data_IF_683340229815
#
_entry.id   IF_683340229815
#
_cell.length_a   1.000
_cell.length_b   1.000
_cell.length_c   1.000
_cell.angle_alpha   90.00
_cell.angle_beta   90.00
_cell.angle_gamma   90.00
#
_symmetry.space_group_name_H-M   'P 1'
#
loop_
_entity.id
_entity.type
_entity.pdbx_description
1 polymer ?
#
# COMPACT_ATOMS: atom_id res chain seq x y z
N UNK A 1 19.86 61.43 -42.43
CA UNK A 1 19.75 60.61 -40.86
C UNK A 1 19.51 59.25 -41.12
N UNK A 2 20.34 58.67 -40.27
CA UNK A 2 20.95 57.11 -40.87
C UNK A 2 19.84 55.95 -40.31
N UNK A 3 19.52 54.87 -41.47
CA UNK A 3 18.79 53.62 -41.07
C UNK A 3 19.54 52.38 -40.63
N UNK A 4 20.22 52.41 -39.52
CA UNK A 4 21.20 51.84 -38.94
C UNK A 4 20.74 51.44 -37.58
N UNK A 5 19.60 51.94 -36.86
CA UNK A 5 19.25 51.92 -35.79
C UNK A 5 18.41 50.76 -35.31
N UNK A 6 17.84 50.65 -36.18
CA UNK A 6 16.43 49.51 -35.92
C UNK A 6 16.70 47.99 -35.92
N UNK A 7 18.23 47.49 -36.68
CA UNK A 7 18.37 46.15 -36.83
C UNK A 7 19.36 45.54 -35.58
N UNK A 8 19.85 46.29 -34.71
CA UNK A 8 20.43 45.41 -33.31
C UNK A 8 19.28 44.83 -32.35
N UNK A 9 18.52 46.02 -32.07
CA UNK A 9 17.08 45.43 -30.98
C UNK A 9 16.65 44.03 -31.29
N UNK A 10 16.13 43.81 -32.70
CA UNK A 10 15.78 42.50 -33.22
C UNK A 10 16.52 41.03 -33.42
N UNK A 11 17.99 41.44 -33.59
CA UNK A 11 19.22 40.21 -33.89
C UNK A 11 19.05 40.17 -32.12
N UNK A 12 19.54 40.75 -31.32
CA UNK A 12 19.84 40.74 -29.60
C UNK A 12 18.48 40.04 -28.98
N UNK A 13 16.87 40.55 -29.58
CA UNK A 13 15.84 39.81 -28.92
C UNK A 13 15.67 38.33 -29.48
N UNK A 14 16.03 38.17 -30.57
CA UNK A 14 16.01 36.93 -31.30
C UNK A 14 16.86 35.60 -30.67
N UNK A 15 18.24 36.09 -30.08
CA UNK A 15 19.26 35.60 -29.56
C UNK A 15 19.07 34.87 -28.31
N UNK A 16 18.52 36.38 -27.82
CA UNK A 16 17.82 35.77 -26.28
C UNK A 16 17.05 34.93 -26.10
N UNK A 17 15.68 34.83 -26.79
CA UNK A 17 14.36 33.60 -27.23
C UNK A 17 15.37 32.53 -27.49
N UNK A 18 16.17 32.42 -28.32
CA UNK A 18 16.89 30.58 -28.95
C UNK A 18 17.87 30.74 -27.35
N UNK A 19 18.58 31.54 -26.92
CA UNK A 19 19.45 31.18 -25.40
C UNK A 19 18.50 30.61 -24.22
N UNK A 20 17.74 31.51 -24.72
CA UNK A 20 16.55 31.11 -23.19
C UNK A 20 16.39 29.47 -23.81
N UNK A 21 15.81 29.35 -24.52
CA UNK A 21 14.98 27.91 -25.14
C UNK A 21 16.23 26.75 -24.82
N UNK A 22 17.58 26.88 -25.40
CA UNK A 22 18.82 26.23 -25.22
C UNK A 22 19.01 26.17 -23.54
N UNK A 23 18.69 27.19 -22.67
CA UNK A 23 18.90 27.10 -21.10
C UNK A 23 17.78 26.22 -20.37
N UNK A 24 16.62 26.32 -20.92
CA UNK A 24 15.67 25.30 -20.69
C UNK A 24 15.98 23.82 -20.52
N UNK A 25 16.03 23.87 -22.26
CA UNK A 25 16.32 22.56 -22.30
C UNK A 25 17.59 21.68 -21.58
N UNK A 26 18.83 22.83 -21.35
CA UNK A 26 19.65 22.46 -20.65
C UNK A 26 19.66 22.01 -19.20
N UNK A 27 18.48 22.89 -18.34
CA UNK A 27 18.15 22.43 -17.12
C UNK A 27 17.67 21.17 -16.99
N UNK A 28 16.72 21.14 -18.05
CA UNK A 28 15.20 20.07 -17.83
C UNK A 28 16.09 19.16 -18.30
N UNK A 29 17.31 18.73 -18.99
CA UNK A 29 18.28 17.64 -19.29
C UNK A 29 19.51 17.71 -17.65
N UNK A 30 19.33 18.54 -17.37
CA UNK A 30 20.29 18.47 -15.84
C UNK A 30 19.65 18.10 -14.87
N UNK A 31 18.36 18.80 -14.72
CA UNK A 31 17.48 17.78 -14.12
C UNK A 31 17.35 16.23 -14.09
N UNK A 32 16.96 15.91 -15.38
CA UNK A 32 16.62 14.16 -15.78
C UNK A 32 17.92 13.84 -14.80
N UNK A 33 19.53 14.36 -15.66
CA UNK A 33 20.51 13.57 -15.03
C UNK A 33 21.15 13.30 -14.11
N UNK A 34 20.34 14.81 -13.26
CA UNK A 34 20.09 14.69 -11.80
C UNK A 34 19.32 13.79 -11.47
N UNK A 35 17.63 13.56 -11.45
CA UNK A 35 16.90 12.56 -11.29
C UNK A 35 17.55 11.00 -11.77
N UNK A 36 18.40 10.99 -12.84
CA UNK A 36 19.16 9.70 -13.56
C UNK A 36 20.05 9.16 -12.14
N UNK A 37 20.88 10.23 -12.13
CA UNK A 37 22.52 9.90 -11.15
C UNK A 37 21.61 9.68 -9.83
N UNK A 38 20.90 10.19 -9.55
CA UNK A 38 20.33 10.14 -8.12
C UNK A 38 19.43 8.66 -7.81
N UNK A 39 19.12 8.68 -9.07
CA UNK A 39 18.19 6.93 -9.08
C UNK A 39 19.55 5.73 -9.50
N UNK A 40 20.77 5.81 -10.13
CA UNK A 40 22.07 5.23 -9.91
C UNK A 40 22.58 4.83 -9.04
N UNK A 41 22.45 6.11 -8.18
CA UNK A 41 23.20 6.21 -6.43
C UNK A 41 22.72 5.29 -5.60
N UNK A 42 21.11 5.31 -5.83
CA UNK A 42 20.47 4.33 -5.42
C UNK A 42 19.80 2.31 -5.37
N UNK A 43 20.32 2.42 -6.50
CA UNK A 43 20.38 1.40 -7.00
C UNK A 43 21.66 0.46 -7.01
N UNK A 44 22.98 0.94 -5.77
CA UNK A 44 23.88 0.21 -5.91
C UNK A 44 23.79 -1.25 -5.06
N UNK A 45 22.83 -1.79 -4.46
CA UNK A 45 22.25 -3.11 -4.12
C UNK A 45 22.56 -4.16 -5.04
N UNK A 46 23.58 -4.26 -5.67
CA UNK A 46 23.19 -5.56 -6.54
C UNK A 46 22.76 -6.94 -5.80
N UNK A 47 21.32 -7.15 -5.60
CA UNK A 47 20.29 -8.53 -5.52
C UNK A 47 21.46 -9.48 -6.28
N UNK A 48 21.72 -10.33 -5.22
CA UNK A 48 22.63 -11.67 -5.55
C UNK A 48 21.15 -12.72 -6.62
N UNK A 49 21.38 -12.40 -7.69
CA UNK A 49 19.99 -13.10 -8.20
C UNK A 49 20.18 -14.84 -8.42
N UNK A 50 21.70 -15.28 -8.28
CA UNK A 50 22.33 -16.16 -8.39
C UNK A 50 21.48 -17.48 -7.61
N UNK A 51 20.55 -17.15 -6.86
CA UNK A 51 20.29 -18.29 -5.74
C UNK A 51 18.66 -18.29 -5.36
N UNK A 52 17.94 -17.55 -6.41
CA UNK A 52 16.28 -17.17 -6.27
C UNK A 52 15.74 -18.62 -6.67
N UNK A 53 15.23 -19.64 -5.92
CA UNK A 53 14.39 -20.65 -6.06
C UNK A 53 13.26 -20.51 -6.44
N UNK A 54 12.13 -20.21 -7.13
CA UNK A 54 10.74 -19.99 -7.48
C UNK A 54 10.64 -20.50 -8.41
N UNK A 55 9.07 -20.97 -8.50
CA UNK A 55 8.22 -21.61 -10.07
C UNK A 55 7.87 -19.93 -10.59
N UNK A 56 8.30 -18.86 -10.48
CA UNK A 56 7.24 -17.60 -10.45
C UNK A 56 8.46 -16.40 -11.43
N UNK A 57 10.50 -17.09 -10.85
CA UNK A 57 11.37 -15.88 -11.30
C UNK A 57 12.16 -17.51 -12.16
N UNK A 58 11.57 -16.22 -13.49
CA UNK A 58 12.16 -16.54 -15.01
C UNK A 58 12.66 -14.92 -15.39
N UNK A 59 13.50 -14.83 -16.83
CA UNK A 59 13.69 -14.16 -17.62
C UNK A 59 14.15 -12.48 -16.67
N UNK A 60 15.23 -13.17 -15.48
CA UNK A 60 15.41 -12.03 -14.32
C UNK A 60 14.52 -11.40 -13.89
N UNK A 61 12.96 -11.88 -13.89
CA UNK A 61 12.33 -10.89 -12.92
C UNK A 61 11.11 -11.86 -12.36
N UNK A 62 10.70 -11.68 -11.28
CA UNK A 62 8.80 -12.50 -10.69
C UNK A 62 7.75 -11.73 -11.88
N UNK A 63 7.47 -13.00 -11.91
CA UNK A 63 6.06 -12.61 -12.93
C UNK A 63 4.69 -13.18 -12.37
N UNK A 64 3.33 -12.56 -12.53
CA UNK A 64 2.47 -13.14 -12.23
C UNK A 64 1.77 -14.26 -12.73
N UNK A 65 0.81 -15.03 -11.87
CA UNK A 65 -0.25 -16.60 -12.61
C UNK A 65 -0.11 -16.43 -13.93
N UNK A 66 -0.84 -15.51 -14.07
CA UNK A 66 -1.35 -14.71 -15.60
C UNK A 66 -1.03 -13.74 -16.37
N UNK A 67 -0.91 -13.48 -17.38
CA UNK A 67 -0.18 -12.32 -18.51
C UNK A 67 -1.13 -11.11 -17.91
N UNK A 68 -0.23 -10.25 -17.05
CA UNK A 68 -0.97 -9.01 -16.70
C UNK A 68 -0.66 -8.01 -17.37
N UNK A 69 -1.06 -7.15 -17.53
CA UNK A 69 -0.93 -6.05 -18.50
C UNK A 69 -1.27 -4.62 -17.47
N UNK A 70 -0.10 -4.12 -17.07
CA UNK A 70 -0.21 -2.82 -16.40
C UNK A 70 0.01 -1.71 -17.56
N UNK A 71 -0.77 -0.82 -16.69
CA UNK A 71 -0.89 0.43 -17.61
C UNK A 71 0.49 1.54 -17.92
N UNK A 72 0.85 1.82 -18.61
CA UNK A 72 1.94 2.66 -19.34
C UNK A 72 1.92 4.01 -19.47
N UNK A 73 2.02 5.11 -18.69
CA UNK A 73 1.88 6.27 -18.71
C UNK A 73 2.66 7.06 -20.09
N UNK A 74 3.56 6.64 -20.90
CA UNK A 74 4.52 7.12 -21.53
C UNK A 74 3.81 7.25 -22.99
N UNK A 75 3.33 8.23 -22.96
CA UNK A 75 3.17 8.74 -24.55
C UNK A 75 1.98 8.77 -24.86
N UNK A 76 0.77 8.63 -24.60
CA UNK A 76 -0.36 8.19 -25.26
C UNK A 76 -1.35 9.22 -25.02
N UNK A 77 -2.16 9.33 -26.23
CA UNK A 77 -3.02 10.31 -26.50
C UNK A 77 -4.16 10.17 -25.47
N UNK A 78 -4.61 8.95 -25.01
CA UNK A 78 -5.46 8.47 -23.84
C UNK A 78 -5.06 9.22 -22.64
N UNK A 79 -4.18 9.39 -22.12
CA UNK A 79 -3.43 10.28 -21.14
C UNK A 79 -4.24 11.43 -20.68
N UNK A 80 -3.55 12.37 -21.85
CA UNK A 80 -4.03 13.63 -21.96
C UNK A 80 -5.04 13.67 -22.20
N UNK A 81 -5.81 12.87 -22.78
CA UNK A 81 -7.53 13.25 -23.03
C UNK A 81 -8.31 12.86 -21.55
N UNK A 82 -7.45 11.81 -20.60
CA UNK A 82 -7.89 12.00 -19.45
C UNK A 82 -8.20 12.98 -19.06
N UNK A 83 -6.76 13.47 -18.43
CA UNK A 83 -7.17 14.77 -17.86
C UNK A 83 -7.45 15.95 -18.08
N UNK A 84 -8.24 16.08 -19.53
CA UNK A 84 -8.49 17.30 -20.50
C UNK A 84 -10.16 17.08 -20.31
N UNK A 85 -10.65 15.87 -19.88
CA UNK A 85 -12.28 15.30 -20.10
C UNK A 85 -12.47 15.21 -18.72
N UNK A 86 -11.82 14.48 -17.66
CA UNK A 86 -12.14 13.50 -16.53
C UNK A 86 -12.37 14.45 -14.95
N UNK A 87 -12.85 14.48 -14.30
CA UNK A 87 -13.00 15.63 -13.43
C UNK A 87 -12.15 14.46 -12.04
N UNK A 88 -11.02 15.33 -11.53
CA UNK A 88 -10.38 14.96 -10.50
C UNK A 88 -10.50 15.75 -9.47
N UNK A 89 -11.29 16.48 -8.88
CA UNK A 89 -12.22 16.76 -7.85
C UNK A 89 -12.26 15.98 -6.38
N UNK A 90 -11.94 16.22 -5.48
CA UNK A 90 -12.01 15.42 -4.10
C UNK A 90 -11.28 14.22 -3.77
N UNK A 91 -10.08 14.22 -4.55
CA UNK A 91 -8.94 13.32 -4.47
C UNK A 91 -8.44 13.34 -3.46
N UNK A 92 -8.26 14.68 -2.55
CA UNK A 92 -8.17 14.51 -1.22
C UNK A 92 -9.29 15.28 -0.58
N UNK A 93 -9.52 15.19 1.12
CA UNK A 93 -10.53 15.86 2.15
C UNK A 93 -9.82 17.17 1.90
N UNK A 94 -10.60 18.02 1.82
CA UNK A 94 -10.43 19.86 2.51
C UNK A 94 -10.29 19.93 3.72
N UNK A 95 -10.79 18.74 4.69
CA UNK A 95 -10.48 18.85 6.18
C UNK A 95 -9.65 17.90 6.95
N UNK A 96 -9.09 17.77 7.81
CA UNK A 96 -8.73 16.14 8.26
C UNK A 96 -10.27 15.67 8.47
N UNK A 97 -9.71 13.56 8.26
CA UNK A 97 -10.44 13.13 8.48
C UNK A 97 -10.47 12.98 9.87
N UNK A 98 -11.86 12.05 11.04
CA UNK A 98 -12.10 12.19 12.37
C UNK A 98 -11.17 10.35 12.33
N UNK A 99 -10.13 10.93 13.70
CA UNK A 99 -9.18 9.79 13.25
C UNK A 99 -9.22 9.50 15.22
N UNK A 100 -9.27 8.38 16.07
CA UNK A 100 -8.89 8.02 17.08
C UNK A 100 -7.48 7.70 17.27
N UNK A 101 -7.07 8.45 17.83
CA UNK A 101 -5.82 8.76 18.28
C UNK A 101 -5.64 7.34 19.17
N UNK A 102 -4.27 6.52 19.01
CA UNK A 102 -3.81 5.51 19.64
C UNK A 102 -2.62 6.13 20.61
N UNK A 103 -2.21 5.68 21.76
CA UNK A 103 -1.43 5.74 22.17
C UNK A 103 -1.15 4.30 23.57
N UNK A 104 0.22 3.76 24.11
CA UNK A 104 0.46 2.78 24.63
C UNK A 104 -0.67 2.65 25.87
N UNK A 105 -1.48 3.44 26.61
CA UNK A 105 -2.26 3.10 27.63
C UNK A 105 -3.27 2.81 26.90
N UNK A 106 -3.90 3.45 25.62
CA UNK A 106 -4.86 3.07 25.42
C UNK A 106 -5.40 1.43 24.61
N UNK A 107 -4.05 1.15 24.19
CA UNK A 107 -3.64 0.03 23.83
C UNK A 107 -3.55 -1.04 24.48
N UNK A 108 -2.98 -0.76 25.33
CA UNK A 108 -3.11 -1.52 26.89
C UNK A 108 -4.46 -1.59 27.19
N UNK A 109 -5.38 -0.90 27.51
CA UNK A 109 -6.81 -0.61 27.78
C UNK A 109 -7.26 -1.72 27.11
N UNK A 110 -7.76 -1.73 25.48
CA UNK A 110 -8.34 -2.30 24.96
C UNK A 110 -7.59 -4.02 24.91
N UNK A 111 -6.47 -3.99 25.19
CA UNK A 111 -6.13 -5.95 25.67
C UNK A 111 -6.32 -6.18 27.28
N UNK A 112 -6.56 -5.51 27.71
CA UNK A 112 -6.84 -5.81 28.96
C UNK A 112 -8.47 -5.75 29.11
N UNK A 113 -9.04 -5.37 28.35
CA UNK A 113 -10.66 -5.76 27.90
C UNK A 113 -11.17 -6.41 26.75
N UNK A 114 -10.42 -6.87 26.18
CA UNK A 114 -10.57 -7.96 24.98
C UNK A 114 -10.12 -9.45 25.56
N UNK A 115 -10.95 -10.15 25.16
CA UNK A 115 -10.33 -11.70 25.80
C UNK A 115 -10.03 -12.47 24.25
N UNK A 116 -9.91 -11.40 23.49
CA UNK A 116 -9.57 -12.16 21.75
C UNK A 116 -8.67 -11.12 20.72
N UNK A 117 -8.92 -11.39 19.88
CA UNK A 117 -7.88 -10.49 18.51
C UNK A 117 -8.79 -8.80 18.43
N UNK A 118 -7.63 -8.16 18.22
CA UNK A 118 -8.20 -6.89 18.41
C UNK A 118 -7.38 -6.61 17.21
N UNK A 119 -7.70 -5.83 16.34
CA UNK A 119 -7.56 -5.25 14.57
C UNK A 119 -7.71 -3.79 14.99
N UNK A 120 -6.68 -2.58 14.53
CA UNK A 120 -6.45 -1.36 14.22
C UNK A 120 -6.03 -0.92 13.24
N UNK A 121 -6.87 -0.26 11.86
CA UNK A 121 -6.49 0.16 11.14
C UNK A 121 -5.75 1.64 11.11
N UNK A 122 -4.41 1.72 10.77
CA UNK A 122 -3.96 2.82 11.09
C UNK A 122 -3.74 3.64 9.72
N UNK A 123 -4.22 3.58 8.56
CA UNK A 123 -4.17 4.19 7.38
C UNK A 123 -4.07 3.13 6.02
N UNK A 124 -4.40 3.54 5.29
CA UNK A 124 -3.87 3.16 3.68
C UNK A 124 -3.61 1.24 3.90
N UNK A 125 -2.64 0.96 3.86
CA UNK A 125 -3.16 -0.47 4.00
C UNK A 125 -1.89 -0.92 5.60
N UNK A 126 -1.97 0.19 6.33
CA UNK A 126 -1.11 -0.60 8.05
C UNK A 126 -1.75 -0.79 8.37
N UNK A 127 -1.69 -1.88 9.04
CA UNK A 127 -2.54 -2.39 10.22
C UNK A 127 -1.81 -2.97 11.61
N UNK A 128 -2.33 -2.64 13.01
CA UNK A 128 -1.70 -2.94 14.04
C UNK A 128 -2.87 -4.05 14.63
N UNK A 129 -2.16 -5.40 14.71
CA UNK A 129 -2.79 -6.79 14.88
C UNK A 129 -2.43 -6.90 16.61
N UNK A 130 -3.14 -6.78 17.21
CA UNK A 130 -2.82 -7.89 18.31
C UNK A 130 -3.72 -9.25 18.35
N UNK A 131 -2.86 -10.36 18.70
CA UNK A 131 -2.96 -11.78 18.06
C UNK A 131 -2.46 -12.29 19.09
N UNK A 132 -2.51 -13.95 19.77
CA UNK A 132 -2.24 -14.45 19.81
C UNK A 132 -1.11 -13.74 21.74
N UNK A 133 -1.95 -12.95 22.20
CA UNK A 133 -1.41 -11.99 23.24
C UNK A 133 0.04 -11.40 22.74
N UNK A 134 -0.05 -10.89 21.57
CA UNK A 134 1.67 -10.15 20.69
C UNK A 134 0.78 -9.08 20.11
N UNK A 135 1.65 -8.11 19.47
CA UNK A 135 1.02 -7.12 18.63
C UNK A 135 1.85 -7.69 16.96
N UNK A 136 1.33 -7.63 16.25
CA UNK A 136 2.11 -7.72 14.96
C UNK A 136 1.52 -6.12 13.84
N UNK A 137 2.58 -5.96 12.57
CA UNK A 137 2.34 -4.98 12.49
C UNK A 137 2.13 -5.83 10.30
N UNK A 138 1.56 -4.87 9.73
CA UNK A 138 1.56 -5.19 8.32
C UNK A 138 1.37 -4.02 7.33
N UNK A 139 2.46 -3.96 6.53
CA UNK A 139 2.30 -3.07 5.59
C UNK A 139 2.72 -1.56 6.33
N UNK A 140 3.67 -1.14 6.84
CA UNK A 140 3.92 -0.16 8.39
C UNK A 140 3.84 0.84 7.77
N UNK A 141 3.59 2.08 7.22
CA UNK A 141 3.89 3.52 6.00
C UNK A 141 3.66 4.30 6.81
N UNK A 142 4.84 5.21 8.07
CA UNK A 142 4.10 6.01 8.84
C UNK A 142 4.93 7.85 8.56
N UNK A 143 5.87 7.93 7.29
CA UNK A 143 6.21 8.83 6.77
C UNK A 143 5.28 9.69 6.01
N UNK A 144 5.91 10.74 5.85
CA UNK A 144 4.96 11.55 5.34
C UNK A 144 4.51 11.82 3.69
N UNK A 145 5.46 10.92 3.27
CA UNK A 145 5.52 11.04 1.59
C UNK A 145 5.87 9.39 1.43
N UNK A 146 4.71 8.69 0.61
CA UNK A 146 5.29 7.46 -0.47
C UNK A 146 6.33 7.22 -1.29
N UNK A 147 7.51 7.98 -0.97
CA UNK A 147 8.11 8.18 -1.98
C UNK A 147 9.73 8.14 -1.65
N UNK A 148 11.08 8.16 -2.61
CA UNK A 148 12.31 7.92 -2.20
C UNK A 148 12.49 9.79 -1.88
N UNK A 149 11.84 10.61 -2.43
CA UNK A 149 12.31 11.98 -1.84
C UNK A 149 11.62 12.43 -0.67
N UNK A 150 11.93 13.00 0.05
CA UNK A 150 11.39 14.32 1.09
C UNK A 150 10.21 15.46 0.64
N UNK A 151 10.87 15.38 -0.25
CA UNK A 151 9.99 16.62 -1.55
C UNK A 151 9.35 16.99 -2.63
N UNK A 152 9.03 15.59 -2.98
CA UNK A 152 8.31 14.92 -4.39
C UNK A 152 7.64 13.58 -4.10
N UNK A 153 6.76 13.17 -4.94
CA UNK A 153 5.97 12.28 -4.59
C UNK A 153 4.82 12.23 -4.10
N UNK A 154 4.05 11.06 -3.88
CA UNK A 154 2.46 11.37 -3.37
C UNK A 154 2.53 11.68 -1.73
N UNK A 155 1.99 12.70 -1.37
CA UNK A 155 2.09 12.89 -0.14
C UNK A 155 0.71 12.87 1.23
N UNK A 156 0.55 11.77 2.09
CA UNK A 156 0.19 11.70 2.90
C UNK A 156 -1.15 13.14 3.57
N UNK A 157 -2.14 12.71 3.14
CA UNK A 157 -3.67 13.98 3.67
C UNK A 157 -3.68 13.45 5.10
N UNK A 158 -3.78 12.59 5.29
CA UNK A 158 -3.68 11.79 7.04
C UNK A 158 -2.96 11.36 7.60
N UNK A 159 -2.64 12.25 9.08
CA UNK A 159 -1.51 11.42 9.84
C UNK A 159 -1.69 9.75 9.90
N UNK A 160 -0.49 9.25 10.47
CA UNK A 160 -0.48 8.04 11.17
C UNK A 160 -1.78 8.44 12.71
N UNK A 161 -2.44 7.51 13.82
CA UNK A 161 -3.11 7.53 14.52
C UNK A 161 -2.30 6.95 15.76
N UNK A 162 -1.30 7.28 15.70
CA UNK A 162 0.21 6.55 16.58
C UNK A 162 1.20 6.62 15.96
N UNK A 163 2.51 7.51 16.66
CA UNK A 163 4.03 7.28 16.26
C UNK A 163 4.65 5.81 16.25
N UNK A 164 5.80 5.58 15.64
CA UNK A 164 6.62 4.71 15.98
C UNK A 164 6.98 4.65 16.78
N UNK A 165 7.43 5.70 17.63
CA UNK A 165 7.74 5.51 19.32
C UNK A 165 6.72 4.80 20.40
N UNK A 166 5.35 5.44 19.88
CA UNK A 166 4.35 4.79 20.50
C UNK A 166 4.41 3.03 20.61
N UNK A 167 4.17 2.94 19.24
CA UNK A 167 4.37 1.13 19.23
C UNK A 167 4.49 0.71 20.12
N UNK A 168 3.70 -0.64 20.78
CA UNK A 168 4.36 -1.46 21.99
C UNK A 168 5.70 -2.40 21.14
N UNK A 169 6.34 -3.14 21.69
CA UNK A 169 7.29 -4.54 21.56
C UNK A 169 6.06 -4.89 19.94
N UNK A 170 6.76 -5.00 19.03
CA UNK A 170 6.18 -6.14 18.01
C UNK A 170 6.53 -7.46 18.11
N UNK A 171 6.19 -8.33 17.82
CA UNK A 171 6.49 -9.89 17.46
C UNK A 171 6.64 -10.03 16.27
N UNK A 172 6.37 -9.37 15.32
CA UNK A 172 6.93 -9.09 13.68
C UNK A 172 6.12 -8.07 13.06
N UNK A 173 6.64 -7.76 12.11
CA UNK A 173 6.55 -6.75 11.17
C UNK A 173 6.00 -7.91 9.53
N UNK A 174 4.61 -8.13 8.74
CA UNK A 174 4.80 -8.49 7.57
C UNK A 174 4.49 -7.54 6.62
N UNK A 175 5.24 -7.63 5.54
CA UNK A 175 5.38 -7.02 4.19
C UNK A 175 4.79 -7.44 3.03
N UNK A 176 3.81 -7.16 2.36
CA UNK A 176 2.98 -7.50 1.09
C UNK A 176 4.29 -6.91 -0.08
N UNK A 177 4.75 -6.30 -0.70
CA UNK A 177 5.58 -5.97 -1.36
C UNK A 177 6.91 -4.95 -1.08
N UNK A 178 7.39 -4.56 -2.05
CA UNK A 178 7.84 -3.19 -2.38
C UNK A 178 7.65 -1.81 -2.71
N UNK A 179 6.69 -1.75 -2.81
CA UNK A 179 6.26 0.05 -2.91
C UNK A 179 6.48 0.88 -1.85
N UNK A 180 6.47 2.08 -2.38
CA UNK A 180 6.93 3.21 -1.74
C UNK A 180 5.74 2.82 -0.29
N UNK A 181 4.44 2.83 -0.32
CA UNK A 181 3.19 2.86 0.16
C UNK A 181 3.12 1.53 0.51
N UNK A 182 4.00 1.13 1.16
CA UNK A 182 4.10 -0.52 1.74
C UNK A 182 5.61 -0.82 2.27
N UNK A 183 6.27 -0.79 2.08
CA UNK A 183 7.62 -0.42 2.32
C UNK A 183 8.47 0.52 2.34
N UNK A 184 8.10 1.14 3.92
CA UNK A 184 8.80 2.63 4.24
C UNK A 184 10.60 2.56 4.67
N UNK A 185 11.63 2.56 4.03
CA UNK A 185 12.33 2.58 4.48
C UNK A 185 12.61 3.23 5.68
N UNK A 186 12.15 4.54 6.32
CA UNK A 186 12.74 5.14 7.24
C UNK A 186 11.37 5.00 8.41
N UNK A 187 10.30 4.51 8.03
CA UNK A 187 9.46 3.66 9.19
C UNK A 187 10.15 2.54 9.39
N UNK A 188 11.03 1.21 8.37
CA UNK A 188 11.43 0.34 8.94
C UNK A 188 12.41 -0.03 10.04
N UNK A 189 13.69 1.15 9.43
CA UNK A 189 14.58 1.99 10.18
C UNK A 189 14.48 2.06 11.87
N UNK A 190 13.34 2.99 11.62
CA UNK A 190 12.63 3.03 13.42
C UNK A 190 11.93 1.53 13.97
N UNK A 191 11.41 0.80 13.67
CA UNK A 191 11.10 -0.48 14.11
C UNK A 191 12.01 -1.61 14.32
N UNK A 192 12.84 -1.14 13.81
CA UNK A 192 14.02 -1.83 14.02
C UNK A 192 14.71 -2.93 15.19
N UNK A 193 14.63 -1.83 16.54
CA UNK A 193 14.94 -2.17 17.68
C UNK A 193 13.26 -2.85 18.35
N UNK A 194 12.30 -2.81 17.91
CA UNK A 194 11.47 -2.63 18.19
C UNK A 194 10.94 -3.95 17.96
N UNK A 195 10.80 -4.52 16.52
CA UNK A 195 10.19 -5.62 16.05
C UNK A 195 11.08 -7.09 16.45
N UNK A 196 10.61 -7.84 16.42
CA UNK A 196 11.57 -9.30 17.10
C UNK A 196 11.83 -10.09 15.55
N UNK A 197 10.83 -9.59 14.63
CA UNK A 197 11.19 -10.48 13.42
C UNK A 197 10.32 -9.92 12.39
N UNK A 198 10.76 -9.99 10.83
CA UNK A 198 10.06 -9.80 9.35
C UNK A 198 10.40 -10.91 8.61
N UNK A 199 8.87 -10.57 8.06
CA UNK A 199 7.76 -11.67 7.35
C UNK A 199 7.80 -10.96 5.58
N UNK A 200 8.39 -11.78 4.93
CA UNK A 200 8.37 -10.73 3.48
C UNK A 200 8.15 -11.70 2.39
N UNK A 201 8.16 -11.39 0.81
CA UNK A 201 8.24 -12.43 0.06
C UNK A 201 9.83 -12.45 -0.38
N UNK A 202 10.16 -13.36 -1.12
CA UNK A 202 11.16 -13.63 -1.72
C UNK A 202 12.06 -12.26 -2.36
N UNK A 203 13.19 -12.32 -2.07
CA UNK A 203 14.46 -10.73 -2.42
C UNK A 203 13.81 -9.37 -1.34
N UNK A 204 12.93 -9.33 -0.95
CA UNK A 204 12.23 -8.03 -0.15
C UNK A 204 13.17 -7.96 1.18
N UNK A 205 13.48 -8.88 1.75
CA UNK A 205 14.84 -8.49 2.39
C UNK A 205 15.80 -8.28 2.22
N UNK A 206 16.36 -8.35 0.74
CA UNK A 206 17.37 -7.27 0.65
C UNK A 206 17.65 -5.94 1.07
N UNK A 207 16.59 -5.03 1.24
CA UNK A 207 16.05 -3.94 1.11
C UNK A 207 16.19 -3.64 2.32
N UNK A 208 15.92 -4.49 3.09
CA UNK A 208 15.87 -4.66 4.94
C UNK A 208 17.45 -4.67 5.60
N UNK A 209 18.06 -5.83 4.60
CA UNK A 209 19.27 -5.66 4.83
C UNK A 209 20.16 -4.35 4.70
N UNK A 210 20.14 -3.96 3.50
CA UNK A 210 20.72 -2.90 3.37
C UNK A 210 20.27 -1.56 4.16
N UNK A 211 19.40 -1.81 5.08
CA UNK A 211 18.64 -0.31 5.65
C UNK A 211 19.09 -1.36 7.13
N UNK A 212 19.82 -1.89 7.25
CA UNK A 212 20.49 -2.60 8.69
C UNK A 212 20.16 -3.46 9.40
N UNK A 213 18.49 -3.68 8.88
CA UNK A 213 18.28 -5.29 9.82
C UNK A 213 18.84 -6.16 9.76
N UNK A 214 19.25 -6.45 10.73
CA UNK A 214 19.93 -8.45 10.57
C UNK A 214 19.44 -9.76 10.14
N UNK A 215 19.88 -10.42 8.84
CA UNK A 215 19.81 -11.23 8.44
C UNK A 215 18.81 -12.23 9.16
N UNK A 216 19.41 -12.69 10.39
CA UNK A 216 18.56 -13.52 11.18
C UNK A 216 16.94 -13.01 11.65
N UNK A 217 16.68 -11.80 11.84
CA UNK A 217 15.75 -11.16 12.21
C UNK A 217 14.54 -11.28 10.90
N UNK A 218 15.20 -11.72 9.83
CA UNK A 218 14.19 -11.73 8.26
C UNK A 218 13.46 -13.35 7.76
N UNK A 219 12.39 -13.61 7.29
CA UNK A 219 12.19 -14.95 6.84
C UNK A 219 11.56 -14.30 5.57
N UNK A 220 12.07 -14.54 4.19
CA UNK A 220 11.34 -14.52 3.29
C UNK A 220 11.24 -15.82 2.64
N UNK A 221 9.59 -15.55 1.96
CA UNK A 221 8.88 -16.51 1.23
C UNK A 221 8.33 -16.45 0.12
N UNK A 222 9.06 -17.38 -0.02
CA UNK A 222 7.96 -17.95 -2.01
C UNK A 222 6.45 -17.87 -1.73
N UNK A 223 5.39 -18.05 -2.33
CA UNK A 223 4.59 -18.35 -2.98
C UNK A 223 3.62 -19.74 -1.87
N UNK A 224 2.87 -20.23 -1.29
CA UNK A 224 2.62 -21.00 -0.54
C UNK A 224 3.29 -21.57 0.58
N UNK A 225 4.32 -21.07 0.97
CA UNK A 225 5.21 -21.47 1.86
C UNK A 225 5.15 -20.27 3.09
N UNK A 226 4.95 -21.12 4.02
CA UNK A 226 5.00 -20.39 5.52
C UNK A 226 5.85 -20.33 6.37
N UNK A 227 6.21 -19.76 7.38
CA UNK A 227 6.49 -19.42 8.50
C UNK A 227 5.63 -19.89 9.81
N UNK A 228 5.80 -19.88 10.93
CA UNK A 228 5.22 -20.24 12.20
C UNK A 228 6.15 -19.07 13.17
N UNK A 229 5.42 -18.29 14.07
CA UNK A 229 6.17 -17.88 15.12
C UNK A 229 5.06 -18.26 16.47
N UNK A 230 5.61 -18.59 17.40
CA UNK A 230 4.80 -19.43 18.44
C UNK A 230 3.24 -20.01 17.56
N UNK A 231 2.09 -19.66 17.95
CA UNK A 231 1.23 -19.88 17.57
C UNK A 231 0.66 -19.53 16.88
N UNK A 232 1.06 -17.87 16.03
CA UNK A 232 1.18 -17.52 14.59
C UNK A 232 1.62 -18.47 13.69
N UNK A 233 0.91 -18.69 12.29
CA UNK A 233 1.27 -19.09 10.93
C UNK A 233 0.79 -18.16 10.06
N UNK A 234 2.35 -17.60 9.36
CA UNK A 234 2.20 -16.94 8.32
C UNK A 234 2.38 -17.63 6.98
N UNK A 235 1.56 -17.44 5.73
CA UNK A 235 1.61 -17.68 4.64
C UNK A 235 1.51 -16.68 3.57
N UNK A 236 2.90 -16.69 2.88
CA UNK A 236 2.58 -16.00 1.55
C UNK A 236 1.77 -16.87 0.65
N UNK A 237 0.80 -16.21 -0.01
CA UNK A 237 -0.05 -16.69 -0.86
C UNK A 237 0.04 -15.81 -2.20
N UNK A 238 -0.51 -16.14 -3.23
CA UNK A 238 -0.06 -15.25 -4.49
C UNK A 238 -0.69 -14.46 -4.68
N UNK A 239 -0.85 -12.74 -5.05
CA UNK A 239 -1.17 -11.61 -5.75
C UNK A 239 -1.34 -11.42 -7.19
N UNK A 240 -1.92 -10.66 -7.55
CA UNK A 240 -1.73 -10.20 -8.89
C UNK A 240 -1.35 -8.79 -8.88
N UNK A 241 -0.26 -8.50 -8.84
CA UNK A 241 0.54 -7.19 -8.68
C UNK A 241 1.77 -7.14 -9.50
N UNK A 242 2.71 -6.59 -8.60
CA UNK A 242 4.29 -6.38 -8.97
C UNK A 242 4.92 -5.77 -8.29
N UNK A 243 6.12 -5.49 -8.56
CA UNK A 243 7.23 -4.84 -7.60
C UNK A 243 8.36 -4.04 -8.08
N UNK A 244 8.69 -2.87 -7.68
CA UNK A 244 9.40 -1.57 -8.34
C UNK A 244 9.68 -0.60 -7.26
N UNK A 245 10.57 -0.01 -7.27
CA UNK A 245 10.88 1.36 -6.57
C UNK A 245 12.17 2.20 -7.40
N UNK A 246 12.16 1.82 -8.45
CA UNK A 246 13.52 2.42 -9.41
C UNK A 246 12.62 2.60 -10.84
N UNK A 247 13.56 3.23 -11.81
CA UNK A 247 13.30 3.06 -13.54
C UNK A 247 13.31 1.62 -14.39
N UNK A 248 14.46 0.72 -13.38
CA UNK A 248 14.57 -0.35 -13.95
C UNK A 248 15.15 -1.65 -13.07
N UNK A 249 14.01 -1.77 -11.79
CA UNK A 249 14.10 -3.34 -10.51
C UNK A 249 12.92 -3.16 -10.85
N UNK A 250 11.60 -3.36 -11.89
CA UNK A 250 10.75 -3.63 -11.84
C UNK A 250 10.69 -5.21 -11.96
N UNK A 251 9.87 -6.11 -11.32
CA UNK A 251 9.78 -7.44 -10.70
C UNK A 251 11.19 -7.77 -10.57
N UNK A 252 12.13 -7.06 -9.71
CA UNK A 252 13.35 -7.89 -8.90
C UNK A 252 13.24 -8.34 -7.68
N UNK A 253 11.90 -8.16 -7.22
CA UNK A 253 11.35 -8.51 -5.59
C UNK A 253 9.91 -9.62 -5.78
N UNK A 254 9.61 -10.21 -5.51
CA UNK A 254 8.44 -11.22 -5.30
C UNK A 254 7.41 -10.01 -4.45
N UNK A 255 6.32 -10.15 -4.78
CA UNK A 255 4.98 -9.47 -4.01
C UNK A 255 4.10 -11.08 -3.73
N UNK A 256 3.26 -10.54 -2.85
CA UNK A 256 2.34 -11.66 -1.84
C UNK A 256 1.00 -11.21 -1.17
N UNK A 257 -0.20 -11.69 -0.91
CA UNK A 257 -0.84 -11.88 -0.27
C UNK A 257 -0.81 -12.49 1.00
N UNK A 258 -1.60 -12.43 2.37
CA UNK A 258 -0.74 -13.11 3.12
C UNK A 258 -2.12 -13.82 4.35
N UNK A 259 -1.97 -14.95 4.51
CA UNK A 259 -3.08 -15.59 5.07
C UNK A 259 -2.09 -15.68 6.84
N UNK A 260 -2.77 -15.25 7.87
CA UNK A 260 -2.57 -15.33 9.09
C UNK A 260 -3.60 -15.62 9.99
N UNK A 261 -2.86 -16.80 10.62
CA UNK A 261 -3.90 -17.47 11.20
C UNK A 261 -3.32 -18.30 12.71
N UNK A 262 -4.26 -18.40 13.82
CA UNK A 262 -3.62 -19.19 14.98
C UNK A 262 -4.76 -20.11 14.62
N UNK A 263 -4.77 -20.81 15.95
CA UNK A 263 -5.75 -22.17 16.42
C UNK A 263 -7.32 -21.37 16.24
N UNK A 264 -7.81 -20.17 15.92
CA UNK A 264 -9.09 -19.86 16.53
C UNK A 264 -9.28 -18.62 15.41
N UNK A 265 -8.48 -18.21 14.69
CA UNK A 265 -8.73 -17.00 13.72
C UNK A 265 -7.73 -16.73 12.92
N UNK A 266 -8.53 -16.50 11.42
CA UNK A 266 -7.87 -16.48 10.23
C UNK A 266 -8.00 -15.19 9.74
N UNK A 267 -7.36 -14.57 9.30
CA UNK A 267 -7.21 -13.47 9.01
C UNK A 267 -6.68 -13.66 7.25
N UNK A 268 -6.75 -12.64 6.08
CA UNK A 268 -7.10 -12.31 4.66
C UNK A 268 -5.97 -10.88 4.71
N UNK A 269 -5.09 -11.08 3.90
CA UNK A 269 -4.40 -9.74 3.72
C UNK A 269 -4.13 -9.67 2.27
N UNK A 270 -4.52 -9.07 1.59
CA UNK A 270 -4.49 -8.52 0.17
C UNK A 270 -3.15 -8.05 -0.68
N UNK A 271 -2.76 -7.22 -0.02
CA UNK A 271 -1.53 -6.51 -0.29
C UNK A 271 -2.51 -5.66 -1.53
N UNK A 272 -2.01 -5.12 -2.60
CA UNK A 272 -2.25 -4.20 -3.80
C UNK A 272 -2.73 -5.22 -4.68
N UNK A 273 -3.51 -6.62 -4.75
CA UNK A 273 -3.44 -7.39 -5.32
C UNK A 273 -4.63 -6.78 -6.20
N UNK A 274 -4.55 -7.06 -7.93
CA UNK A 274 -5.77 -6.77 -8.90
C UNK A 274 -6.79 -8.24 -8.40
N UNK A 275 -7.94 -8.48 -8.83
CA UNK A 275 -8.43 -9.74 -9.11
C UNK A 275 -8.35 -10.38 -9.96
N UNK A 276 -7.91 -11.45 -9.55
CA UNK A 276 -8.01 -12.94 -10.19
C UNK A 276 -8.44 -14.53 -9.62
N UNK A 277 -8.39 -15.54 -9.92
CA UNK A 277 -8.65 -16.83 -10.07
C UNK A 277 -8.23 -17.54 -8.93
N UNK A 278 -6.68 -17.01 -8.28
CA UNK A 278 -6.19 -17.21 -6.95
C UNK A 278 -6.92 -16.94 -5.60
N UNK A 279 -7.75 -15.76 -5.65
CA UNK A 279 -8.11 -15.47 -4.41
C UNK A 279 -9.36 -16.87 -4.30
N UNK A 280 -10.14 -17.45 -5.01
CA UNK A 280 -10.92 -18.67 -4.32
C UNK A 280 -10.08 -19.68 -4.29
N UNK A 281 -9.23 -20.11 -5.29
CA UNK A 281 -7.80 -20.94 -4.10
C UNK A 281 -7.55 -20.57 -3.05
N UNK A 282 -6.92 -19.82 -2.78
CA UNK A 282 -6.94 -19.11 -1.28
C UNK A 282 -8.07 -19.58 -0.17
N UNK A 283 -9.00 -19.07 -0.50
CA UNK A 283 -10.14 -19.44 -0.01
C UNK A 283 -10.57 -20.95 0.32
N UNK A 284 -10.45 -21.97 -0.84
CA UNK A 284 -10.32 -23.23 -0.60
C UNK A 284 -9.31 -23.85 0.26
N UNK A 285 -8.29 -23.56 0.52
CA UNK A 285 -7.50 -23.92 0.80
C UNK A 285 -7.62 -23.36 2.41
N UNK A 286 -8.03 -22.36 2.67
CA UNK A 286 -7.54 -21.70 3.95
C UNK A 286 -8.60 -21.21 4.74
N UNK A 287 -9.94 -20.72 3.55
CA UNK A 287 -11.13 -20.13 4.66
C UNK A 287 -11.40 -21.38 5.25
N UNK A 288 -12.73 -20.73 5.87
CA UNK A 288 -13.31 -19.01 5.87
C UNK A 288 -12.67 -18.44 6.93
N UNK A 289 -12.48 -17.06 6.32
CA UNK A 289 -11.75 -16.45 7.15
C UNK A 289 -12.32 -15.49 8.08
N UNK A 290 -12.28 -15.32 9.32
CA UNK A 290 -13.06 -14.25 9.90
C UNK A 290 -13.02 -12.53 9.47
N UNK A 291 -12.08 -12.31 9.41
CA UNK A 291 -11.60 -11.16 8.23
C UNK A 291 -10.79 -11.11 7.22
N UNK A 292 -11.33 -10.48 6.04
CA UNK A 292 -10.77 -10.33 4.70
C UNK A 292 -10.09 -9.05 4.62
N UNK A 293 -9.01 -8.02 4.80
CA UNK A 293 -8.56 -6.83 4.56
C UNK A 293 -8.05 -6.73 3.13
N UNK A 294 -8.97 -6.19 2.28
CA UNK A 294 -9.05 -5.87 0.85
C UNK A 294 -9.13 -4.97 0.27
N UNK A 295 -7.75 -4.68 -0.85
CA UNK A 295 -7.31 -3.54 -1.76
C UNK A 295 -8.96 -2.81 -1.87
N UNK A 296 -8.79 -1.46 -1.89
CA UNK A 296 -10.09 -0.66 -2.23
C UNK A 296 -9.98 0.77 -2.22
N UNK A 297 -8.76 1.20 -2.70
CA UNK A 297 -8.64 2.56 -3.07
C UNK A 297 -7.52 1.95 -4.31
N UNK A 298 -6.95 3.52 -4.96
CA UNK A 298 -6.07 3.40 -5.48
C UNK A 298 -6.47 2.78 -7.29
N UNK A 299 -7.54 2.18 -6.88
CA UNK A 299 -7.83 1.63 -8.81
C UNK A 299 -8.70 3.01 -9.86
N UNK A 300 -8.59 1.81 -11.27
CA UNK A 300 -8.69 2.93 -11.96
C UNK A 300 -9.33 1.53 -13.04
N UNK A 301 -9.81 1.61 -14.20
CA UNK A 301 -10.09 0.45 -15.47
C UNK A 301 -8.90 0.56 -16.26
N UNK A 302 -8.14 1.30 -16.13
CA UNK A 302 -6.96 1.66 -16.86
C UNK A 302 -5.83 0.13 -16.19
N UNK A 303 -5.72 0.16 -15.37
CA UNK A 303 -4.93 -0.61 -14.05
C UNK A 303 -5.90 -1.80 -13.06
N UNK A 304 -6.88 -1.75 -13.70
CA UNK A 304 -7.35 -2.92 -12.42
C UNK A 304 -7.06 -4.41 -13.03
N UNK A 305 -6.19 -4.77 -13.55
CA UNK A 305 -5.35 -5.99 -13.25
C UNK A 305 -4.44 -5.97 -11.98
N UNK A 306 -3.89 -4.56 -11.67
CA UNK A 306 -3.06 -4.85 -10.33
C UNK A 306 -3.52 -3.55 -9.15
N UNK A 307 -4.93 -3.34 -9.58
CA UNK A 307 -5.75 -2.91 -8.45
C UNK A 307 -7.41 -3.24 -8.60
N UNK A 308 -7.44 -3.63 -7.23
CA UNK A 308 -9.41 -4.59 -7.78
C UNK A 308 -10.40 -2.74 -7.86
N UNK A 309 -11.21 -3.31 -8.41
CA UNK A 309 -12.23 -2.09 -8.72
C UNK A 309 -13.25 -2.90 -7.72
N UNK A 310 -14.00 -1.95 -6.83
CA UNK A 310 -14.87 -2.11 -5.69
C UNK A 310 -15.75 -3.61 -6.41
N UNK A 311 -16.79 -3.74 -7.27
CA UNK A 311 -16.89 -4.63 -7.25
C UNK A 311 -15.84 -6.38 -7.62
N UNK A 312 -14.56 -6.14 -7.72
CA UNK A 312 -14.09 -7.27 -7.75
C UNK A 312 -13.69 -7.31 -5.80
N UNK A 313 -13.13 -6.05 -5.57
CA UNK A 313 -12.87 -6.31 -4.02
C UNK A 313 -14.01 -7.22 -3.53
N UNK A 314 -15.37 -6.96 -3.87
CA UNK A 314 -16.36 -7.99 -3.26
C UNK A 314 -16.38 -9.38 -3.90
N UNK A 315 -16.08 -9.51 -4.87
CA UNK A 315 -16.01 -10.88 -5.40
C UNK A 315 -15.06 -11.98 -4.85
N UNK A 316 -13.60 -10.84 -4.63
CA UNK A 316 -12.49 -11.45 -4.06
C UNK A 316 -12.41 -11.90 -2.57
N UNK A 317 -13.70 -10.84 -1.89
CA UNK A 317 -14.26 -11.67 -0.27
C UNK A 317 -14.71 -12.56 -0.37
N UNK A 318 -15.81 -12.68 -1.23
CA UNK A 318 -16.82 -14.52 -1.49
C UNK A 318 -15.83 -15.10 -1.75
N UNK A 319 -14.73 -15.25 -2.62
CA UNK A 319 -13.75 -16.09 -3.51
C UNK A 319 -13.40 -16.51 -2.09
N UNK A 320 -12.96 -15.79 -1.15
CA UNK A 320 -12.07 -16.01 0.10
C UNK A 320 -12.92 -16.54 0.95
N UNK A 321 -13.91 -17.10 0.84
CA UNK A 321 -15.10 -17.17 1.95
C UNK A 321 -14.95 -16.37 3.20
N UNK A 322 -14.74 -14.89 2.86
CA UNK A 322 -15.03 -14.35 4.16
C UNK A 322 -15.81 -13.90 4.88
N UNK A 323 -16.09 -13.92 6.28
CA UNK A 323 -17.49 -13.32 6.83
C UNK A 323 -16.89 -11.94 7.26
N UNK A 324 -15.92 -11.04 7.73
CA UNK A 324 -15.93 -9.42 7.43
C UNK A 324 -15.01 -8.93 6.14
N UNK A 325 -15.54 -7.76 6.13
CA UNK A 325 -14.62 -6.87 4.94
C UNK A 325 -14.20 -5.32 5.91
N UNK A 326 -13.02 -5.65 5.82
CA UNK A 326 -12.25 -4.46 6.14
C UNK A 326 -11.60 -4.13 4.36
N UNK A 327 -12.03 -2.73 4.29
CA UNK A 327 -11.59 -2.28 2.88
C UNK A 327 -10.05 -1.64 3.67
N UNK A 328 -8.73 -2.00 2.99
CA UNK A 328 -7.59 -1.39 2.47
C UNK A 328 -7.45 -0.44 1.93
N UNK A 329 -6.00 0.40 1.47
CA UNK A 329 -5.50 1.10 0.84
C UNK A 329 -6.35 2.12 0.33
N UNK A 330 -6.85 2.64 1.12
CA UNK A 330 -8.15 4.67 0.87
C UNK A 330 -7.25 5.32 2.18
N UNK A 331 -8.02 6.42 2.24
CA UNK A 331 -8.10 7.26 3.46
C UNK A 331 -6.93 7.87 3.85
N UNK A 332 -5.41 7.53 2.78
CA UNK A 332 -4.06 8.47 3.42
C UNK A 332 -3.28 8.97 2.40
N UNK A 333 -3.25 8.56 0.85
CA UNK A 333 -2.91 9.04 -0.18
C UNK A 333 -3.80 9.06 -1.02
N UNK A 334 -3.44 10.31 -2.07
CA UNK A 334 -3.51 10.18 -3.47
C UNK A 334 -3.10 9.67 -4.26
N UNK A 335 -3.67 8.43 -4.65
CA UNK A 335 -2.69 7.44 -5.44
C UNK A 335 -3.62 7.10 -6.89
N UNK A 336 -4.83 7.16 -7.36
CA UNK A 336 -6.04 7.64 -8.43
C UNK A 336 -6.79 8.52 -8.70
N UNK A 337 -8.04 8.74 -9.51
CA UNK A 337 -8.41 9.59 -9.84
C UNK A 337 -9.67 9.86 -9.38
N UNK A 338 -10.20 8.57 -8.23
CA UNK A 338 -11.53 8.91 -7.85
C UNK A 338 -11.20 9.35 -6.22
N UNK A 339 -12.53 9.98 -6.21
CA UNK A 339 -12.68 10.50 -4.84
C UNK A 339 -12.26 9.92 -3.80
N UNK A 340 -11.82 10.58 -2.47
CA UNK A 340 -11.09 10.27 -1.72
C UNK A 340 -12.15 8.96 -1.02
N UNK A 341 -13.54 9.85 -0.89
CA UNK A 341 -14.37 9.04 -0.24
C UNK A 341 -15.37 7.76 -0.92
N UNK A 342 -15.02 7.89 -2.35
CA UNK A 342 -15.77 6.91 -3.41
C UNK A 342 -15.98 5.51 -2.97
N UNK A 343 -13.89 4.92 -2.35
CA UNK A 343 -14.04 3.37 -1.91
C UNK A 343 -15.55 2.95 -0.85
N UNK A 344 -15.07 3.63 0.21
CA UNK A 344 -16.08 3.82 1.35
C UNK A 344 -17.60 3.76 1.01
N UNK A 345 -18.23 4.69 -0.08
CA UNK A 345 -19.43 4.80 -0.72
C UNK A 345 -19.83 3.36 -1.69
N UNK A 346 -19.25 3.69 -2.84
CA UNK A 346 -19.47 2.03 -3.49
C UNK A 346 -19.69 0.78 -2.53
N UNK A 347 -18.24 0.28 -1.84
CA UNK A 347 -18.17 -0.61 -1.21
C UNK A 347 -19.57 -0.27 -0.11
N UNK A 348 -20.15 -0.32 0.58
CA UNK A 348 -20.79 0.08 1.25
C UNK A 348 -22.42 -0.24 0.69
N UNK A 349 -22.72 0.59 -0.56
CA UNK A 349 -23.77 0.18 -1.41
C UNK A 349 -23.42 -1.23 -1.47
N UNK A 350 -22.57 -1.97 -2.28
CA UNK A 350 -21.97 -2.97 -2.87
C UNK A 350 -22.53 -4.41 -1.41
N UNK A 351 -21.90 -3.51 -0.35
CA UNK A 351 -21.91 -4.78 0.93
C UNK A 351 -23.10 -4.89 1.34
N UNK A 352 -23.90 -3.76 1.36
CA UNK A 352 -25.87 -3.82 1.39
C UNK A 352 -26.37 -5.15 0.81
N UNK A 353 -26.20 -4.62 -0.55
CA UNK A 353 -26.81 -5.21 -1.62
C UNK A 353 -26.47 -6.78 -1.61
N UNK A 354 -25.53 -7.39 -1.05
CA UNK A 354 -24.68 -8.39 -1.03
C UNK A 354 -24.84 -9.19 0.73
N UNK A 355 -25.49 -8.53 1.83
CA UNK A 355 -25.59 -9.02 3.13
C UNK A 355 -24.24 -9.04 3.51
N UNK A 356 -23.04 -8.35 3.19
CA UNK A 356 -21.91 -8.83 3.27
C UNK A 356 -21.38 -7.56 4.71
N UNK A 357 -20.93 -8.07 5.81
CA UNK A 357 -20.58 -7.37 7.17
C UNK A 357 -19.14 -6.11 6.87
N UNK A 358 -19.65 -5.36 6.14
CA UNK A 358 -18.46 -4.63 5.83
C UNK A 358 -17.74 -3.64 7.37
N UNK A 359 -17.07 -3.37 7.11
CA UNK A 359 -16.26 -2.58 8.59
C UNK A 359 -15.67 -1.43 8.21
N UNK A 360 -15.96 -0.20 8.25
CA UNK A 360 -15.36 1.03 7.85
C UNK A 360 -15.18 1.99 8.88
N UNK A 361 -13.88 1.16 10.10
CA UNK A 361 -13.77 2.24 11.45
C UNK A 361 -13.07 3.46 10.68
N UNK A 362 -13.14 4.11 11.89
CA UNK A 362 -12.25 5.48 12.24
C UNK A 362 -10.31 4.93 11.80
N UNK A 363 -9.87 5.21 11.22
CA UNK A 363 -8.31 5.26 11.69
C UNK A 363 -7.75 5.22 13.71
N UNK A 364 -7.21 4.06 13.73
CA UNK A 364 -6.95 3.96 15.16
C UNK A 364 -8.14 3.55 16.12
N UNK A 365 -9.51 3.33 15.21
CA UNK A 365 -10.34 2.32 15.86
C UNK A 365 -10.11 1.47 16.29
N UNK A 366 -10.24 0.42 17.42
CA UNK A 366 -10.44 -1.18 17.69
C UNK A 366 -11.51 -1.54 16.91
N UNK A 367 -11.61 -2.20 16.34
CA UNK A 367 -12.29 -3.88 15.56
C UNK A 367 -11.83 -5.08 17.15
N UNK A 368 -13.01 -5.50 17.48
CA UNK A 368 -12.85 -6.50 17.92
C UNK A 368 -13.07 -8.13 17.74
N UNK A 369 -12.34 -8.85 17.52
CA UNK A 369 -12.52 -10.58 16.42
C UNK A 369 -13.07 -11.13 16.86
N UNK A 370 -13.30 -11.41 18.20
CA UNK A 370 -13.60 -12.49 19.49
C UNK A 370 -15.41 -12.33 19.34
N UNK A 371 -16.05 -10.82 19.48
CA UNK A 371 -17.33 -10.78 19.49
C UNK A 371 -18.33 -10.64 18.30
N UNK A 372 -18.88 -11.50 17.78
CA UNK A 372 -19.59 -11.36 17.17
C UNK A 372 -21.27 -10.75 17.12
N UNK A 373 -21.76 -10.46 18.76
CA UNK A 373 -22.42 -10.12 19.22
C UNK A 373 -22.40 -8.52 19.87
N UNK A 374 -21.08 -7.89 19.57
CA UNK A 374 -20.93 -6.43 20.47
C UNK A 374 -22.48 -5.53 20.33
N UNK A 375 -22.21 -5.11 21.51
CA UNK A 375 -23.35 -3.92 21.20
C UNK A 375 -23.15 -2.73 20.73
N UNK A 376 -22.19 -2.42 20.25
CA UNK A 376 -20.70 -1.74 19.61
C UNK A 376 -21.03 -1.87 18.05
N UNK A 377 -20.86 -3.30 17.67
CA UNK A 377 -20.66 -3.53 16.40
C UNK A 377 -22.16 -3.55 15.77
N UNK A 378 -23.39 -3.31 15.89
CA UNK A 378 -24.62 -2.59 15.53
C UNK A 378 -24.84 -1.45 15.53
N UNK A 379 -23.96 -0.71 15.99
CA UNK A 379 -24.23 0.95 15.76
C UNK A 379 -22.95 1.47 15.02
N UNK A 380 -22.03 0.58 14.56
CA UNK A 380 -21.08 0.58 13.80
C UNK A 380 -21.05 0.08 12.81
N UNK A 381 -21.37 -1.01 12.19
CA UNK A 381 -22.12 -2.11 11.05
C UNK A 381 -21.90 -1.19 9.79
N UNK A 382 -22.19 0.02 9.75
CA UNK A 382 -22.72 1.03 8.93
C UNK A 382 -22.22 2.21 8.64
N UNK A 383 -21.66 2.85 10.25
CA UNK A 383 -21.31 4.45 10.64
C UNK A 383 -20.47 5.06 9.35
N UNK A 384 -21.30 5.41 8.26
CA UNK A 384 -20.69 6.00 6.97
C UNK A 384 -20.25 7.69 7.66
N UNK A 385 -19.03 7.85 8.73
CA UNK A 385 -18.16 8.60 8.67
C UNK A 385 -17.85 9.74 8.03
N UNK A 386 -17.60 9.15 6.12
CA UNK A 386 -17.05 10.06 5.70
C UNK A 386 -18.37 10.71 5.17
N UNK A 387 -19.18 10.67 5.53
CA UNK A 387 -20.49 11.51 4.89
C UNK A 387 -20.55 12.84 5.95
N UNK A 388 -20.20 12.54 6.98
CA UNK A 388 -20.04 13.46 8.39
C UNK A 388 -19.43 14.11 7.82
N UNK A 389 -18.08 13.97 7.19
CA UNK A 389 -17.14 15.37 6.46
C UNK A 389 -17.08 15.82 5.24
N UNK A 390 -18.41 15.62 4.93
CA UNK A 390 -18.89 16.16 3.40
C UNK A 390 -20.17 16.86 3.30
N UNK A 391 -20.46 16.84 4.98
CA UNK A 391 -21.52 18.18 5.19
C UNK A 391 -21.14 18.65 6.16
#
# INVERSE_FOLDING_TARGET
MSPIANLRSGWLFFLFKHISKYLIVLSASLVLAVLLLGFSWFNESGINKTEIISPQYYDNQFHNLNDVRTWSWQGSWSALRRWATEDFSDTRPDQPLPVRQLNQQLLEQDRLNSDGPLLYWLGHSSVLLYLDQRYWLIDPVFSDRASPFSFYGPQRFQPAPISVAQLPPLAGVIISHNHYDHLDQQTIRQLADKTEHFYLPLVVGQYLQDWGISKDKITELDWWQSAVNQEVTFVATPAQHFSGRGLFDRGESLWASWVIQTENTKIFFSGDSGYFSGFKQIGDRYGPFDITLLEAGAYDRDWQQVHMLPEQTIQAHHDLQGRQLLPIHNGVFDLAFHRWFEPYQKLSELAKAQDIELRTPLQGQKIDLSNSNDSVFNLNRFKRWWLDVLH
#
